data_IF_027729654208
#
_entry.id   IF_027729654208
#
_cell.length_a   1.000
_cell.length_b   1.000
_cell.length_c   1.000
_cell.angle_alpha   90.00
_cell.angle_beta   90.00
_cell.angle_gamma   90.00
#
_symmetry.space_group_name_H-M   'P 1'
#
loop_
_entity.id
_entity.type
_entity.pdbx_description
1 polymer ?
#
# COMPACT_ATOMS: atom_id res chain seq x y z
N UNK A 1 -2.07 14.66 1.44
CA UNK A 1 -1.78 13.55 2.71
C UNK A 1 -0.66 13.43 2.53
N UNK A 2 0.33 13.00 3.74
CA UNK A 2 1.80 12.32 3.56
C UNK A 2 1.63 10.98 2.93
N UNK A 3 2.76 10.64 2.13
CA UNK A 3 3.10 9.00 2.26
C UNK A 3 2.54 8.15 2.96
N UNK A 4 2.99 8.50 3.89
CA UNK A 4 2.96 7.82 5.57
C UNK A 4 1.08 7.38 5.93
N UNK A 5 0.90 8.57 5.19
CA UNK A 5 -0.60 8.30 5.84
C UNK A 5 -1.55 7.84 4.50
N UNK A 6 -1.10 6.59 3.52
CA UNK A 6 -1.40 6.49 2.21
C UNK A 6 -1.37 4.65 2.86
N UNK A 7 -2.75 3.88 2.57
CA UNK A 7 -2.43 2.33 2.51
C UNK A 7 -2.65 1.90 0.98
N UNK A 8 -2.23 0.96 0.25
CA UNK A 8 -2.69 0.31 -1.14
C UNK A 8 -3.13 -1.18 -0.45
N UNK A 9 -4.01 -1.61 -1.08
CA UNK A 9 -4.48 -3.31 -0.33
C UNK A 9 -4.83 -3.93 -1.84
N UNK A 10 -4.13 -5.03 -1.73
CA UNK A 10 -4.28 -5.74 -2.74
C UNK A 10 -4.97 -7.69 -2.60
N UNK A 11 -5.56 -7.81 -3.37
CA UNK A 11 -5.66 -9.28 -2.63
C UNK A 11 -5.16 -10.32 -3.02
N UNK A 12 -3.94 -9.90 -3.99
CA UNK A 12 -3.01 -11.28 -4.50
C UNK A 12 -1.78 -10.36 -3.99
N UNK A 13 -1.16 -11.53 -3.82
CA UNK A 13 -0.04 -11.34 -2.99
C UNK A 13 1.35 -10.72 -4.13
N UNK A 14 1.15 -11.59 -5.22
CA UNK A 14 2.12 -11.18 -6.91
C UNK A 14 1.88 -9.83 -6.75
N UNK A 15 0.74 -8.92 -6.71
CA UNK A 15 0.60 -7.47 -6.68
C UNK A 15 0.79 -6.89 -5.55
N UNK A 16 0.99 -7.28 -4.66
CA UNK A 16 2.02 -6.34 -3.52
C UNK A 16 3.29 -6.17 -3.65
N UNK A 17 3.90 -7.54 -4.09
CA UNK A 17 5.24 -7.56 -4.42
C UNK A 17 5.35 -6.76 -5.32
N UNK A 18 4.57 -6.67 -6.26
CA UNK A 18 4.78 -5.88 -7.80
C UNK A 18 4.22 -4.14 -7.22
N UNK A 19 3.67 -3.99 -6.66
CA UNK A 19 3.42 -2.47 -6.30
C UNK A 19 4.48 -2.21 -5.08
N UNK A 20 5.09 -2.97 -4.66
CA UNK A 20 6.31 -2.45 -3.44
C UNK A 20 7.75 -2.37 -4.07
N UNK A 21 7.99 -3.08 -5.14
CA UNK A 21 8.83 -2.44 -6.22
C UNK A 21 8.89 -1.59 -6.86
N UNK A 22 7.81 -1.06 -7.21
CA UNK A 22 7.48 0.51 -8.56
C UNK A 22 7.21 0.93 -7.37
N UNK A 23 7.32 1.16 -6.25
CA UNK A 23 6.96 2.33 -5.06
C UNK A 23 8.53 2.68 -4.71
N UNK A 24 9.26 1.24 -4.71
CA UNK A 24 10.50 1.88 -4.28
C UNK A 24 11.33 2.58 -5.30
N UNK A 25 11.04 2.44 -6.19
CA UNK A 25 11.89 3.24 -7.81
C UNK A 25 11.10 4.57 -7.64
N UNK A 26 10.31 5.05 -6.81
CA UNK A 26 9.73 6.23 -6.45
C UNK A 26 9.98 7.36 -5.11
N UNK A 27 11.16 7.89 -4.93
CA UNK A 27 11.13 8.02 -3.69
C UNK A 27 9.95 9.44 -3.22
N UNK A 28 9.53 9.83 -3.75
CA UNK A 28 7.79 10.13 -3.22
C UNK A 28 6.86 9.25 -2.96
N UNK A 29 7.39 8.46 -2.70
CA UNK A 29 5.81 7.04 -2.32
C UNK A 29 6.63 6.50 -1.00
N UNK A 30 8.09 7.16 -0.24
CA UNK A 30 8.30 6.24 0.67
C UNK A 30 8.02 6.54 1.73
N UNK A 31 6.92 5.40 2.17
CA UNK A 31 6.10 5.25 3.58
C UNK A 31 5.04 5.08 3.22
N UNK A 32 4.93 4.75 2.14
CA UNK A 32 3.47 4.46 1.54
C UNK A 32 3.37 2.61 1.94
N UNK A 33 2.57 2.48 2.57
CA UNK A 33 2.10 0.99 3.00
C UNK A 33 1.50 0.35 1.49
N UNK A 34 2.14 -0.97 1.38
CA UNK A 34 1.51 -1.44 0.61
C UNK A 34 1.46 -3.31 1.39
N UNK A 35 0.26 -3.28 1.38
CA UNK A 35 -0.18 -5.01 2.34
C UNK A 35 -1.46 -5.91 1.37
N UNK A 36 -1.55 -6.93 2.26
CA UNK A 36 -2.70 -7.55 1.99
C UNK A 36 -4.05 -7.45 2.88
N UNK A 37 -5.23 -7.24 2.31
CA UNK A 37 -6.56 -7.14 3.04
C UNK A 37 -6.78 -7.80 4.38
N UNK A 38 -6.66 -8.65 4.41
CA UNK A 38 -6.11 -9.50 5.79
C UNK A 38 -5.32 -9.10 6.76
N UNK A 39 -3.94 -8.30 6.04
CA UNK A 39 -3.09 -7.88 7.36
C UNK A 39 -3.26 -6.22 7.41
N UNK A 40 -4.38 -5.67 6.77
CA UNK A 40 -4.78 -4.22 7.48
C UNK A 40 -6.36 -4.27 8.67
N UNK A 41 -7.01 -5.77 8.88
CA UNK A 41 -7.81 -5.24 9.32
C UNK A 41 -7.87 -4.73 10.83
N UNK A 42 -8.69 -3.90 11.22
CA UNK A 42 -8.88 -3.07 12.65
C UNK A 42 -7.81 -1.94 12.56
N UNK A 43 -7.02 -1.66 11.71
CA UNK A 43 -6.32 -0.55 11.45
C UNK A 43 -6.85 0.69 10.55
N UNK A 44 -6.44 1.48 10.37
CA UNK A 44 -7.30 2.66 9.42
C UNK A 44 -5.87 3.72 8.85
N UNK A 45 -6.41 4.77 7.87
CA UNK A 45 -5.71 5.55 6.71
C UNK A 45 -6.03 6.57 6.64
N UNK A 46 -6.00 8.04 6.27
CA UNK A 46 -6.34 8.74 5.58
C UNK A 46 -6.51 8.44 4.24
N UNK A 47 -5.87 8.00 3.71
CA UNK A 47 -6.33 7.27 2.33
C UNK A 47 -6.24 5.64 2.23
N UNK A 48 -7.07 4.79 1.32
CA UNK A 48 -6.81 3.79 1.19
C UNK A 48 -7.39 3.45 -0.32
N UNK A 49 -5.91 2.77 -1.03
CA UNK A 49 -6.01 2.43 -2.38
C UNK A 49 -6.46 0.53 -2.46
N UNK A 50 -7.39 0.12 -3.46
CA UNK A 50 -7.66 -0.80 -2.84
C UNK A 50 -7.37 -1.29 -5.00
N UNK A 51 -6.47 -2.13 -4.96
CA UNK A 51 -5.57 -2.68 -6.51
C UNK A 51 -6.29 -3.81 -6.82
N UNK A 52 -7.64 -4.04 -7.57
CA UNK A 52 -7.78 -5.33 -8.05
C UNK A 52 -6.94 -6.16 -9.25
#
# INVERSE_FOLDING_TARGET
>A
VAPTAIAVQSPYVAQVQLLRDRLDELPEASGVEVSTIDSFQGREADAVIISM
#
